data_IF_795262966980
#
_entry.id   IF_795262966980
#
_cell.length_a   1.000
_cell.length_b   1.000
_cell.length_c   1.000
_cell.angle_alpha   90.00
_cell.angle_beta   90.00
_cell.angle_gamma   90.00
#
_symmetry.space_group_name_H-M   'P 1'
#
loop_
_entity.id
_entity.type
_entity.pdbx_description
1 polymer ?
#
# COMPACT_ATOMS: atom_id res chain seq x y z
N UNK A 1 10.60 -6.62 10.48
CA UNK A 1 9.85 -5.09 9.07
C UNK A 1 8.49 -5.25 9.86
N UNK A 2 7.82 -3.98 9.40
CA UNK A 2 6.63 -3.99 9.88
C UNK A 2 5.91 -4.18 8.48
N UNK A 3 5.16 -4.21 8.20
CA UNK A 3 3.68 -4.54 7.17
C UNK A 3 2.38 -3.77 7.48
N UNK A 4 1.96 -2.57 7.27
CA UNK A 4 0.76 -1.94 7.27
C UNK A 4 -0.26 -2.98 6.36
N UNK A 5 -0.90 -3.44 6.83
CA UNK A 5 -2.10 -3.86 6.28
C UNK A 5 -3.32 -2.80 5.60
N UNK A 6 -4.04 -2.45 4.91
CA UNK A 6 -5.23 -1.98 4.45
C UNK A 6 -6.19 -2.36 3.36
N UNK A 7 -7.43 -2.12 3.74
CA UNK A 7 -8.79 -3.05 3.16
C UNK A 7 -9.44 -1.56 2.94
N UNK A 8 -10.24 -0.99 1.78
CA UNK A 8 -10.70 0.22 1.82
C UNK A 8 -12.12 -0.63 0.94
N UNK A 9 -12.95 0.01 1.46
CA UNK A 9 -14.41 -0.61 0.81
C UNK A 9 -14.90 0.92 -0.06
N UNK A 10 -14.78 1.30 -1.29
CA UNK A 10 -14.37 2.31 -2.45
C UNK A 10 -15.79 2.35 -3.10
N UNK A 11 -16.56 2.91 -3.64
CA UNK A 11 -17.96 3.04 -4.36
C UNK A 11 -17.17 2.92 -5.76
N UNK A 12 -18.41 2.47 -7.01
CA UNK A 12 -17.69 2.11 -8.34
C UNK A 12 -17.78 3.26 -8.76
N UNK A 13 -18.06 4.72 -8.75
CA UNK A 13 -18.05 5.59 -9.42
C UNK A 13 -16.91 6.67 -8.66
N UNK A 14 -16.08 5.87 -7.49
CA UNK A 14 -14.86 6.59 -6.80
C UNK A 14 -13.35 5.68 -7.37
N UNK A 15 -13.65 4.47 -8.14
CA UNK A 15 -12.49 3.77 -8.26
C UNK A 15 -11.65 4.74 -8.83
N UNK A 16 -11.35 5.23 -9.60
CA UNK A 16 -10.98 6.19 -10.41
C UNK A 16 -10.14 7.81 -9.63
N UNK A 17 -11.25 8.09 -9.16
CA UNK A 17 -10.65 9.09 -8.06
C UNK A 17 -9.64 8.52 -6.60
N UNK A 18 -10.14 7.27 -6.59
CA UNK A 18 -9.28 6.57 -5.24
C UNK A 18 -8.02 6.09 -5.77
N UNK A 19 -8.15 5.97 -7.20
CA UNK A 19 -6.80 5.08 -7.85
C UNK A 19 -5.95 6.69 -8.08
N UNK A 20 -6.39 7.38 -8.83
CA UNK A 20 -5.68 8.50 -8.81
C UNK A 20 -4.96 9.40 -7.64
N UNK A 21 -5.90 9.23 -6.18
CA UNK A 21 -5.39 9.33 -4.84
C UNK A 21 -4.54 8.62 -4.00
N UNK A 22 -4.47 7.31 -5.02
CA UNK A 22 -3.14 6.81 -4.71
C UNK A 22 -1.85 7.31 -5.41
N UNK A 23 -1.88 7.30 -6.12
CA UNK A 23 -1.09 7.44 -6.94
C UNK A 23 -0.22 8.69 -6.17
N UNK A 24 -0.20 9.70 -5.56
CA UNK A 24 0.19 10.47 -4.72
C UNK A 24 1.22 9.80 -3.54
N UNK A 25 0.73 8.60 -3.15
CA UNK A 25 1.46 7.87 -1.92
C UNK A 25 2.99 7.54 -2.60
N UNK A 26 3.37 7.99 -4.23
CA UNK A 26 4.55 8.09 -4.52
C UNK A 26 5.85 8.83 -4.05
N UNK A 27 5.13 9.82 -3.10
CA UNK A 27 6.13 10.64 -2.24
C UNK A 27 6.61 10.38 -1.22
N UNK A 28 6.00 8.97 -0.59
CA UNK A 28 6.67 8.02 0.25
C UNK A 28 8.49 7.68 -0.69
N UNK A 29 8.50 7.58 -2.07
CA UNK A 29 9.58 7.69 -2.48
C UNK A 29 10.75 8.44 -1.47
N UNK A 30 11.83 7.49 -0.73
CA UNK A 30 12.54 8.08 -0.11
C UNK A 30 12.57 8.47 1.33
N UNK A 31 11.45 8.21 1.92
CA UNK A 31 11.01 8.69 3.17
C UNK A 31 11.78 7.60 4.07
N UNK A 32 12.42 8.00 4.92
CA UNK A 32 13.07 7.22 6.01
C UNK A 32 12.52 5.96 5.92
N UNK A 33 12.96 4.46 6.36
CA UNK A 33 12.66 3.13 6.64
C UNK A 33 11.38 2.81 5.41
N UNK A 34 11.06 3.30 4.61
CA UNK A 34 10.19 3.20 3.86
C UNK A 34 10.72 2.18 2.66
N UNK A 35 9.76 0.73 2.76
CA UNK A 35 10.58 0.23 1.69
C UNK A 35 9.54 -0.15 0.60
N UNK A 36 8.48 0.73 0.28
CA UNK A 36 7.35 0.30 -0.62
C UNK A 36 5.87 0.05 -0.24
N UNK A 37 4.79 0.62 -1.07
CA UNK A 37 3.55 0.23 -0.83
C UNK A 37 3.28 -1.20 -2.40
N UNK A 38 3.09 -1.76 -2.24
CA UNK A 38 1.82 -2.81 -2.85
C UNK A 38 0.66 -2.63 -2.81
N UNK A 39 -0.25 -2.19 -3.64
CA UNK A 39 -1.94 -2.71 -3.68
C UNK A 39 -3.07 -3.23 -4.92
N UNK A 40 -3.83 -3.48 -5.25
CA UNK A 40 -4.74 -3.83 -6.45
C UNK A 40 -6.16 -3.54 -5.47
N UNK A 41 -7.11 -4.16 -6.68
CA UNK A 41 -8.16 -4.64 -6.43
C UNK A 41 -8.96 -6.02 -6.15
N UNK A 42 -9.44 -6.45 -5.26
CA UNK A 42 -10.42 -7.82 -5.50
C UNK A 42 -11.46 -8.41 -6.09
N UNK A 43 -11.12 -9.76 -6.40
CA UNK A 43 -12.21 -10.25 -7.35
C UNK A 43 -13.74 -10.29 -7.22
N UNK A 44 -14.15 -10.43 -5.98
CA UNK A 44 -15.59 -10.61 -5.73
C UNK A 44 -16.78 -10.24 -5.64
N UNK A 45 -15.99 -9.17 -4.51
CA UNK A 45 -17.43 -8.27 -4.11
C UNK A 45 -17.11 -6.65 -5.07
N UNK A 46 -17.03 -6.47 -5.90
CA UNK A 46 -16.84 -4.83 -6.04
C UNK A 46 -15.80 -3.69 -5.32
N UNK A 47 -14.79 -3.28 -5.40
CA UNK A 47 -14.52 -2.25 -5.10
C UNK A 47 -13.82 -2.19 -3.60
N UNK A 48 -13.16 -3.54 -3.48
CA UNK A 48 -12.26 -3.73 -1.84
C UNK A 48 -11.29 -3.43 -2.71
N UNK A 49 -10.45 -2.06 -2.35
CA UNK A 49 -8.70 -2.07 -2.15
C UNK A 49 -7.83 -2.40 -1.59
N UNK A 50 -7.11 -3.37 -1.70
CA UNK A 50 -6.30 -4.09 -1.07
C UNK A 50 -4.78 -2.66 -1.16
N UNK A 51 -4.48 -2.55 -0.12
CA UNK A 51 -3.12 -1.96 0.27
C UNK A 51 -2.41 -2.58 1.23
N UNK A 52 -0.77 -2.44 1.27
CA UNK A 52 0.22 -3.11 1.80
C UNK A 52 1.15 -1.94 1.83
N UNK A 53 1.50 -1.30 2.80
CA UNK A 53 2.75 -0.29 3.02
C UNK A 53 3.69 -1.40 3.88
N UNK A 54 4.87 -1.51 3.36
CA UNK A 54 6.33 -1.81 4.14
C UNK A 54 7.50 -0.88 4.83
N UNK A 55 7.37 -0.96 6.03
CA UNK A 55 8.77 -0.04 6.48
C UNK A 55 9.56 -1.48 7.00
N UNK A 56 10.86 -0.74 7.30
CA UNK A 56 12.11 -1.54 7.91
C UNK A 56 11.64 -1.42 9.59
N UNK A 57 10.80 -1.40 10.23
CA UNK A 57 10.63 -1.13 11.26
C UNK A 57 9.54 -0.23 11.94
N UNK A 58 9.24 -0.36 12.85
CA UNK A 58 7.87 0.19 13.82
C UNK A 58 7.99 1.67 14.18
N UNK A 59 9.49 2.14 14.13
CA UNK A 59 9.73 3.41 14.69
C UNK A 59 10.05 4.26 13.62
N UNK A 60 10.15 3.38 12.21
CA UNK A 60 10.37 4.53 10.92
C UNK A 60 8.66 4.90 10.45
N UNK A 61 8.04 3.96 10.40
CA UNK A 61 6.41 4.16 10.63
C UNK A 61 5.55 5.30 11.24
N UNK A 62 6.21 4.86 12.45
CA UNK A 62 5.92 6.30 13.63
C UNK A 62 6.22 7.76 13.22
N UNK A 63 7.71 7.87 13.21
CA UNK A 63 7.94 9.18 12.65
C UNK A 63 7.35 9.21 11.11
N UNK A 64 7.02 8.99 10.62
CA UNK A 64 6.22 8.80 9.59
C UNK A 64 4.50 9.27 9.69
N UNK A 65 3.93 8.73 10.65
CA UNK A 65 2.61 8.85 11.09
C UNK A 65 2.75 10.75 11.84
N UNK A 66 3.92 10.85 12.64
CA UNK A 66 4.16 11.78 13.36
C UNK A 66 4.09 13.03 12.13
N UNK A 67 4.77 12.80 11.23
CA UNK A 67 5.63 14.09 10.50
C UNK A 67 4.65 14.18 9.20
N UNK A 68 4.33 13.03 8.58
CA UNK A 68 4.08 13.25 6.81
C UNK A 68 2.83 12.90 6.72
N UNK A 69 2.70 11.91 7.17
CA UNK A 69 1.01 11.36 7.33
C UNK A 69 -0.17 12.37 7.08
N UNK A 70 -0.68 13.59 7.47
CA UNK A 70 -1.52 14.09 7.38
C UNK A 70 -1.82 15.16 6.20
N UNK A 71 -0.18 15.39 5.75
CA UNK A 71 0.38 16.17 4.86
C UNK A 71 -0.15 15.93 3.59
N UNK A 72 -0.14 14.56 3.41
CA UNK A 72 -0.26 13.96 2.33
C UNK A 72 -1.61 13.28 2.22
N UNK A 73 -2.48 13.03 3.09
CA UNK A 73 -3.51 12.90 3.01
C UNK A 73 -4.69 13.94 2.78
N UNK A 74 -4.16 14.94 3.21
CA UNK A 74 -4.70 16.44 3.07
C UNK A 74 -4.23 16.76 1.72
N UNK A 75 -3.19 16.65 1.12
CA UNK A 75 -2.97 16.87 -0.40
C UNK A 75 -3.78 16.01 -1.49
N UNK A 76 -3.76 14.73 -0.93
CA UNK A 76 -4.18 13.66 -2.00
C UNK A 76 -5.96 13.29 -1.91
N UNK A 77 -6.90 13.99 -0.92
CA UNK A 77 -8.29 13.56 -1.08
C UNK A 77 -8.34 12.13 -0.57
N UNK A 78 -7.36 11.29 -0.79
CA UNK A 78 -7.66 10.07 -0.41
C UNK A 78 -9.21 9.71 0.54
N UNK A 79 -9.00 10.23 1.37
CA UNK A 79 -10.09 10.18 2.81
C UNK A 79 -11.60 10.30 1.66
N UNK A 80 -11.70 10.76 0.76
CA UNK A 80 -12.89 11.46 0.31
C UNK A 80 -13.55 10.04 -1.10
N UNK A 81 -12.93 8.96 -0.87
CA UNK A 81 -12.77 8.17 -2.00
C UNK A 81 -12.91 6.72 -1.69
N UNK A 82 -13.05 6.47 -0.14
CA UNK A 82 -13.09 5.39 -0.20
C UNK A 82 -14.90 5.80 1.19
N UNK A 83 -15.72 4.55 1.34
CA UNK A 83 -16.57 5.00 2.48
C UNK A 83 -16.14 3.83 3.53
N UNK A 84 -15.51 2.81 3.72
CA UNK A 84 -14.11 2.40 5.05
C UNK A 84 -13.39 2.27 4.77
N UNK A 85 -12.10 2.27 6.04
CA UNK A 85 -11.14 1.46 5.97
C UNK A 85 -10.85 0.80 7.16
N UNK A 86 -10.08 -0.56 6.55
CA UNK A 86 -9.83 -1.13 8.03
C UNK A 86 -8.39 -1.07 8.06
N UNK A 87 -7.27 -1.51 8.66
CA UNK A 87 -5.97 -0.89 8.93
C UNK A 87 -5.31 -1.97 10.24
N UNK A 88 -4.46 -2.67 9.44
CA UNK A 88 -3.47 -3.96 10.27
C UNK A 88 -2.20 -3.24 10.36
N UNK A 89 -1.54 -3.68 11.46
CA UNK A 89 -0.21 -3.44 11.89
C UNK A 89 0.61 -4.93 12.31
N UNK A 90 1.54 -5.23 11.02
CA UNK A 90 1.99 -6.73 11.60
C UNK A 90 3.59 -7.00 11.32
N UNK A 91 4.27 -7.20 12.71
CA UNK A 91 5.76 -6.93 12.94
C UNK A 91 5.84 -9.04 12.47
N UNK A 92 6.89 -8.71 11.22
CA UNK A 92 7.53 -9.88 10.11
C UNK A 92 8.58 -9.77 10.38
N UNK A 93 9.27 -11.05 10.78
CA UNK A 93 10.69 -11.35 10.22
C UNK A 93 11.10 -11.57 8.83
N UNK A 94 12.14 -10.38 8.61
CA UNK A 94 12.67 -10.21 7.24
C UNK A 94 12.36 -11.45 6.32
N UNK A 95 13.25 -12.35 6.82
CA UNK A 95 13.01 -13.38 5.66
C UNK A 95 11.63 -13.83 5.56
N UNK A 96 10.22 -13.76 5.90
CA UNK A 96 8.71 -14.19 5.93
C UNK A 96 8.14 -13.11 5.45
N UNK A 97 8.42 -11.83 5.06
CA UNK A 97 8.14 -10.82 4.17
C UNK A 97 7.51 -10.85 3.04
N UNK A 98 8.47 -11.49 1.89
CA UNK A 98 8.23 -11.79 0.75
C UNK A 98 7.07 -12.64 0.67
N UNK A 99 7.00 -13.86 1.53
CA UNK A 99 5.86 -14.85 1.44
C UNK A 99 4.22 -14.57 1.98
N UNK A 100 4.54 -13.63 3.24
CA UNK A 100 3.24 -12.84 3.35
C UNK A 100 2.85 -11.45 1.94
N UNK A 101 3.39 -11.10 1.30
CA UNK A 101 3.30 -10.44 0.63
C UNK A 101 2.50 -10.67 -1.35
N UNK A 102 3.20 -12.36 -1.38
CA UNK A 102 2.68 -12.96 -2.03
C UNK A 102 1.60 -13.77 -2.35
N UNK A 103 1.24 -13.87 -1.00
CA UNK A 103 -0.12 -14.40 -0.47
C UNK A 103 -0.93 -13.28 -0.44
N UNK A 104 -0.78 -12.06 -0.46
CA UNK A 104 -1.33 -10.87 -0.45
C UNK A 104 -2.07 -10.81 -1.41
N UNK A 105 -0.80 -10.73 -2.45
CA UNK A 105 -0.64 -10.63 -3.86
C UNK A 105 -1.88 -11.16 -4.68
N UNK A 106 -1.91 -12.86 -3.88
CA UNK A 106 -2.47 -14.03 -4.75
C UNK A 106 -4.38 -13.54 -4.74
N UNK A 107 -4.60 -12.43 -3.49
CA UNK A 107 -5.87 -12.01 -3.31
C UNK A 107 -6.59 -11.07 -4.39
N UNK A 108 -5.25 -10.50 -5.41
CA UNK A 108 -5.53 -9.38 -6.14
C UNK A 108 -6.40 -9.87 -7.34
N UNK A 109 -7.22 -8.88 -8.52
CA UNK A 109 -7.47 -9.09 -9.46
C UNK A 109 -5.99 -8.96 -10.59
N UNK A 110 -5.45 -7.47 -9.83
CA UNK A 110 -4.65 -6.99 -10.26
C UNK A 110 -3.96 -6.18 -9.48
N UNK A 111 -2.33 -6.41 -9.42
CA UNK A 111 -1.98 -5.03 -9.24
C UNK A 111 -2.35 -4.07 -9.63
N UNK A 112 -2.20 -2.89 -8.83
CA UNK A 112 -2.54 -1.45 -9.26
C UNK A 112 -1.50 -0.82 -9.83
N UNK A 113 -1.42 -0.52 -10.62
CA UNK A 113 -0.66 0.89 -11.59
C UNK A 113 0.18 1.68 -10.04
N UNK A 114 -0.44 2.40 -9.41
CA UNK A 114 0.09 3.22 -8.32
C UNK A 114 0.38 2.60 -6.69
N UNK A 115 1.17 1.22 -6.69
CA UNK A 115 2.19 0.42 -6.30
C UNK A 115 3.71 1.30 -6.34
N UNK A 116 3.86 1.68 -5.18
CA UNK A 116 5.33 2.20 -5.07
C UNK A 116 6.41 1.23 -4.90
N UNK A 117 6.65 0.70 -5.90
CA UNK A 117 8.15 0.22 -6.22
C UNK A 117 9.13 1.15 -5.47
N UNK A 118 10.12 0.45 -4.43
CA UNK A 118 11.03 1.17 -4.07
C UNK A 118 12.25 1.31 -5.14
N UNK A 119 13.47 2.26 -5.27
CA UNK A 119 14.17 2.00 -5.61
C UNK A 119 15.60 0.93 -5.13
N UNK A 120 15.16 -0.16 -4.53
CA UNK A 120 15.53 -0.98 -4.34
C UNK A 120 15.46 -2.67 -4.31
N UNK A 121 16.42 -3.12 -5.10
CA UNK A 121 16.86 -3.99 -6.13
C UNK A 121 15.66 -5.47 -5.26
N UNK A 122 15.66 -5.64 -3.82
CA UNK A 122 15.16 -6.56 -3.14
C UNK A 122 13.78 -6.26 -2.83
N UNK A 123 13.20 -5.15 -2.88
CA UNK A 123 12.14 -5.30 -3.25
C UNK A 123 11.54 -5.25 -4.30
N UNK A 124 11.94 -4.52 -5.46
CA UNK A 124 11.80 -4.78 -6.88
C UNK A 124 11.68 -5.69 -7.04
N UNK A 125 12.29 -7.32 -6.80
CA UNK A 125 11.32 -8.42 -7.45
C UNK A 125 10.40 -8.96 -6.69
N UNK A 126 9.64 -8.34 -5.68
CA UNK A 126 8.79 -8.80 -4.74
C UNK A 126 7.82 -8.05 -5.22
N UNK A 127 7.67 -7.17 -5.88
CA UNK A 127 6.40 -6.11 -6.67
C UNK A 127 6.64 -6.25 -7.81
N UNK A 128 7.14 -6.80 -8.73
CA UNK A 128 7.41 -6.62 -10.02
C UNK A 128 6.15 -8.34 -10.53
N UNK A 129 5.96 -9.19 -9.67
CA UNK A 129 6.05 -10.30 -10.00
C UNK A 129 3.90 -10.73 -10.83
N UNK A 130 3.53 -9.39 -11.41
CA UNK A 130 2.24 -9.08 -11.86
C UNK A 130 2.36 -8.90 -13.21
N UNK A 131 3.59 -8.54 -13.68
CA UNK A 131 4.08 -8.33 -15.49
C UNK A 131 4.44 -9.61 -15.64
N UNK A 132 3.38 -10.37 -16.08
CA UNK A 132 3.40 -11.51 -17.41
C UNK A 132 1.78 -12.24 -18.05
#
# INVERSE_FOLDING_TARGET
MLIKWMVCQVEPKQQAAFSQAQETWSQLRGAEGFCGQLGGWKTDAGLEAHIAGLWCDRAAYQSFMEDAHDRIIGGSGQSNTYTSICVTLEEVPDADVAGRLQAWQQRLQNVAAWTVVPGDEKWDTLLHLGSH
#
